data_IF_553982497406
#
_entry.id   IF_553982497406
#
_cell.length_a   1.000
_cell.length_b   1.000
_cell.length_c   1.000
_cell.angle_alpha   90.00
_cell.angle_beta   90.00
_cell.angle_gamma   90.00
#
_symmetry.space_group_name_H-M   'P 1'
#
loop_
_entity.id
_entity.type
_entity.pdbx_description
1 polymer ?
#
# COMPACT_ATOMS: atom_id res chain seq x y z
N UNK A 1 6.35 18.24 -1.04
CA UNK A 1 5.91 16.68 -1.51
C UNK A 1 5.34 16.96 -2.81
N UNK A 2 6.03 15.55 -3.31
CA UNK A 2 5.90 15.21 -4.72
C UNK A 2 4.36 14.88 -5.20
N UNK A 3 4.36 14.88 -6.37
CA UNK A 3 2.84 14.66 -6.90
C UNK A 3 2.05 13.57 -6.44
N UNK A 4 2.73 12.53 -6.51
CA UNK A 4 2.80 10.73 -5.80
C UNK A 4 2.21 11.09 -4.12
N UNK A 5 3.04 11.71 -3.72
CA UNK A 5 2.75 12.10 -1.57
C UNK A 5 1.36 13.23 -1.82
N UNK A 6 0.95 13.63 -3.00
CA UNK A 6 0.17 14.94 -3.05
C UNK A 6 -1.54 13.81 -3.00
N UNK A 7 -1.24 13.16 -3.63
CA UNK A 7 -2.19 11.49 -4.48
C UNK A 7 -2.68 11.05 -3.28
N UNK A 8 -1.19 10.55 -2.70
CA UNK A 8 -1.47 9.78 -1.52
C UNK A 8 -2.37 10.16 -0.29
N UNK A 9 -1.68 11.78 0.21
CA UNK A 9 -2.75 12.62 1.38
C UNK A 9 -4.43 12.33 0.70
N UNK A 10 -4.19 13.14 0.12
CA UNK A 10 -5.65 13.21 -1.08
C UNK A 10 -6.58 11.83 -0.61
N UNK A 11 -6.29 11.13 -0.88
CA UNK A 11 -6.64 9.48 -0.74
C UNK A 11 -6.96 8.87 0.81
N UNK A 12 -5.99 9.66 1.66
CA UNK A 12 -5.95 9.09 2.90
C UNK A 12 -7.19 9.95 3.77
N UNK A 13 -7.15 11.82 3.21
CA UNK A 13 -7.91 12.62 3.57
C UNK A 13 -9.39 12.32 3.45
N UNK A 14 -9.94 11.86 1.71
CA UNK A 14 -11.31 11.24 1.23
C UNK A 14 -11.85 9.80 2.49
N UNK A 15 -10.66 8.94 2.73
CA UNK A 15 -10.99 7.82 3.45
C UNK A 15 -11.29 8.13 4.95
N UNK A 16 -10.79 9.37 5.44
CA UNK A 16 -10.90 9.43 7.07
C UNK A 16 -11.73 10.20 7.13
N UNK A 17 -12.31 10.87 6.30
CA UNK A 17 -13.95 11.59 6.39
C UNK A 17 -14.98 10.66 5.97
N UNK A 18 -14.95 9.77 5.44
CA UNK A 18 -16.29 8.25 5.51
C UNK A 18 -16.24 8.19 6.60
N UNK A 19 -17.76 7.36 6.55
CA UNK A 19 -18.43 6.41 7.78
C UNK A 19 -17.38 5.52 7.98
N UNK A 20 -16.53 5.56 8.90
CA UNK A 20 -15.99 3.93 9.79
C UNK A 20 -16.62 3.79 11.42
N UNK A 21 -17.29 3.71 11.46
CA UNK A 21 -18.33 3.53 12.69
C UNK A 21 -18.40 1.81 12.52
N UNK A 22 -18.09 1.31 11.52
CA UNK A 22 -17.95 -0.46 11.49
C UNK A 22 -16.67 -0.44 11.89
N UNK A 23 -16.01 0.26 11.22
CA UNK A 23 -14.96 -0.53 11.48
C UNK A 23 -14.02 -0.32 12.72
N UNK A 24 -12.86 -1.14 13.28
CA UNK A 24 -11.89 -1.42 13.72
C UNK A 24 -11.67 0.59 14.61
N UNK A 25 -11.72 0.73 15.88
CA UNK A 25 -11.18 2.83 16.24
C UNK A 25 -9.83 2.51 15.91
N UNK A 26 -8.81 1.96 16.11
CA UNK A 26 -7.09 1.72 15.58
C UNK A 26 -6.77 2.41 13.90
N UNK A 27 -7.92 1.83 13.72
CA UNK A 27 -7.99 2.36 12.07
C UNK A 27 -8.13 3.56 11.76
N UNK A 28 -9.01 4.65 12.05
CA UNK A 28 -9.12 6.36 12.14
C UNK A 28 -7.53 6.30 12.55
N UNK A 29 -7.06 6.11 13.80
CA UNK A 29 -6.24 7.12 14.07
C UNK A 29 -5.01 6.60 13.41
N UNK A 30 -4.96 5.71 13.01
CA UNK A 30 -3.87 4.80 12.00
C UNK A 30 -3.35 5.85 10.64
N UNK A 31 -4.92 6.17 10.24
CA UNK A 31 -5.16 6.64 8.79
C UNK A 31 -4.61 8.47 9.44
N UNK A 32 -4.82 8.91 10.64
CA UNK A 32 -4.41 10.55 10.68
C UNK A 32 -3.07 10.03 11.22
N UNK A 33 -2.85 9.10 11.50
CA UNK A 33 -0.73 8.97 11.91
C UNK A 33 -0.38 9.16 10.48
N UNK A 34 -1.07 8.21 9.73
CA UNK A 34 0.06 8.28 8.07
C UNK A 34 -0.07 9.38 7.19
N UNK A 35 -1.21 10.18 7.62
CA UNK A 35 -1.30 11.90 6.92
C UNK A 35 -0.31 13.01 7.46
N UNK A 36 -0.32 12.49 9.06
CA UNK A 36 0.89 13.56 9.40
C UNK A 36 2.34 13.10 8.92
N UNK A 37 2.60 11.85 9.16
CA UNK A 37 3.83 10.88 8.57
C UNK A 37 4.20 11.53 6.98
N UNK A 38 3.14 11.89 5.84
CA UNK A 38 3.35 11.82 4.61
C UNK A 38 3.96 13.62 4.80
N UNK A 39 2.88 14.39 5.78
CA UNK A 39 3.15 16.09 6.31
C UNK A 39 5.01 16.13 6.64
N UNK A 40 4.93 15.31 7.15
CA UNK A 40 6.39 15.23 7.73
C UNK A 40 7.60 15.08 6.85
N UNK A 41 7.79 14.51 5.83
CA UNK A 41 8.22 14.08 4.80
C UNK A 41 8.87 12.76 5.00
N UNK A 42 7.81 11.33 5.82
CA UNK A 42 8.17 10.04 5.29
C UNK A 42 7.92 10.01 4.16
N UNK A 43 8.99 8.73 3.80
CA UNK A 43 8.61 8.29 2.28
C UNK A 43 7.18 7.56 2.38
N UNK A 44 6.62 7.98 0.96
CA UNK A 44 5.76 7.51 0.47
C UNK A 44 5.33 5.88 0.52
N UNK A 45 6.47 5.30 0.45
CA UNK A 45 6.49 3.87 0.30
C UNK A 45 6.45 3.39 2.03
N UNK A 46 7.19 3.91 2.79
CA UNK A 46 6.85 3.07 4.16
C UNK A 46 5.98 3.90 4.75
N UNK A 47 4.79 5.16 4.53
CA UNK A 47 3.27 4.96 4.54
C UNK A 47 2.30 4.08 4.09
N UNK A 48 2.44 3.99 2.47
CA UNK A 48 1.76 2.74 1.87
C UNK A 48 1.50 1.60 3.10
N UNK A 49 3.28 1.02 3.43
CA UNK A 49 3.14 0.21 3.73
C UNK A 49 2.45 0.05 5.75
N UNK A 50 2.75 1.19 6.13
CA UNK A 50 2.20 1.22 7.46
C UNK A 50 0.53 1.10 7.53
N UNK A 51 0.44 1.49 6.31
CA UNK A 51 -1.62 1.90 6.60
C UNK A 51 -1.58 -0.14 5.70
N UNK A 52 -1.22 -0.24 4.68
CA UNK A 52 -0.96 -1.93 4.26
C UNK A 52 -1.28 -2.72 6.04
N UNK A 53 -0.38 -2.88 6.44
CA UNK A 53 -0.05 -3.40 7.80
C UNK A 53 -1.15 -3.13 8.73
N UNK A 54 -1.65 -2.05 8.84
CA UNK A 54 -2.67 -1.64 9.45
C UNK A 54 -4.56 -2.22 9.25
N UNK A 55 -4.44 -2.45 7.98
CA UNK A 55 -5.51 -2.94 7.52
C UNK A 55 -5.44 -5.09 7.72
N UNK A 56 -4.25 -5.57 7.78
CA UNK A 56 -4.20 -6.81 8.13
C UNK A 56 -4.02 -7.03 9.68
N UNK A 57 -3.57 -6.09 10.65
CA UNK A 57 -3.92 -6.41 11.94
C UNK A 57 -5.06 -5.58 12.71
N UNK A 58 -5.84 -5.15 11.63
CA UNK A 58 -7.25 -4.99 12.24
C UNK A 58 -8.27 -6.15 11.89
N UNK A 59 -7.52 -7.17 11.10
CA UNK A 59 -8.54 -7.92 10.53
C UNK A 59 -9.47 -7.29 9.59
N UNK A 60 -9.18 -6.06 8.98
CA UNK A 60 -10.10 -5.34 7.66
C UNK A 60 -10.38 -6.12 6.61
N UNK A 61 -11.45 -6.50 6.20
CA UNK A 61 -11.65 -6.79 5.02
C UNK A 61 -12.05 -5.99 4.15
N UNK A 62 -11.11 -5.81 2.99
CA UNK A 62 -10.97 -4.64 1.65
C UNK A 62 -12.68 -4.40 1.46
N UNK A 63 -13.44 -5.54 1.08
CA UNK A 63 -14.36 -5.53 0.36
C UNK A 63 -16.20 -5.19 1.46
N UNK A 64 -15.39 -4.89 2.95
CA UNK A 64 -16.05 -4.24 3.66
C UNK A 64 -15.61 -2.82 3.81
N UNK A 65 -15.27 -2.33 3.18
CA UNK A 65 -14.46 -1.16 3.49
C UNK A 65 -15.52 -0.17 3.10
N UNK A 66 -16.02 1.24 3.15
CA UNK A 66 -16.58 2.39 2.33
C UNK A 66 -15.78 2.50 0.70
N UNK A 67 -16.55 3.20 -0.12
CA UNK A 67 -15.85 3.29 -1.18
C UNK A 67 -14.58 4.44 -1.15
N UNK A 68 -14.24 4.71 -0.64
CA UNK A 68 -12.45 5.68 -0.55
C UNK A 68 -11.49 5.13 0.36
N UNK A 69 -11.97 3.94 1.26
CA UNK A 69 -11.50 3.70 2.13
C UNK A 69 -10.73 1.99 0.92
N UNK A 70 -11.91 1.58 -0.04
CA UNK A 70 -11.37 0.54 -1.04
C UNK A 70 -10.81 1.86 -1.82
N UNK A 71 -10.51 2.08 -2.71
CA UNK A 71 -9.67 3.47 -3.39
C UNK A 71 -8.31 3.33 -2.47
N UNK A 72 -8.40 3.79 -1.35
CA UNK A 72 -7.19 3.83 -0.93
C UNK A 72 -6.45 2.75 -0.80
N UNK A 73 -7.21 1.22 -0.68
CA UNK A 73 -6.65 -0.10 -0.16
C UNK A 73 -5.89 -0.24 -1.65
N UNK A 74 -7.10 -0.10 -2.34
CA UNK A 74 -6.19 -0.47 -4.34
C UNK A 74 -5.16 0.42 -4.48
N UNK A 75 -4.71 1.72 -4.19
CA UNK A 75 -4.01 2.34 -4.82
C UNK A 75 -2.50 1.99 -4.10
N UNK A 76 -2.90 1.51 -2.38
CA UNK A 76 -2.11 1.06 -1.77
C UNK A 76 -1.54 -0.15 -2.68
N UNK A 77 -1.84 -1.15 -3.16
CA UNK A 77 -1.95 -2.67 -2.90
C UNK A 77 -1.20 -2.68 -4.18
N UNK A 78 -1.77 -1.96 -5.25
CA UNK A 78 -0.84 -1.91 -6.34
C UNK A 78 0.58 -1.18 -6.33
N UNK A 79 0.61 -0.16 -5.61
CA UNK A 79 1.60 0.74 -5.04
C UNK A 79 2.79 -0.33 -4.70
N UNK A 80 2.30 -1.14 -3.95
CA UNK A 80 3.23 -2.19 -3.25
C UNK A 80 3.52 -3.46 -4.36
N UNK A 81 2.57 -3.83 -4.78
CA UNK A 81 3.02 -4.99 -5.62
C UNK A 81 3.80 -4.67 -6.94
N UNK A 82 3.64 -3.14 -7.46
CA UNK A 82 4.66 -2.61 -8.88
C UNK A 82 5.95 -2.74 -8.08
N UNK A 83 5.74 -1.75 -6.39
CA UNK A 83 7.67 -1.46 -6.17
C UNK A 83 8.40 -3.08 -5.63
N UNK A 84 7.50 -4.08 -5.17
CA UNK A 84 7.94 -5.04 -4.80
C UNK A 84 8.31 -6.05 -6.40
N UNK A 85 8.20 -6.18 -7.34
CA UNK A 85 8.06 -6.50 -8.50
C UNK A 85 9.33 -5.54 -9.00
N UNK A 86 9.14 -4.22 -9.16
CA UNK A 86 10.47 -3.21 -9.75
C UNK A 86 12.01 -3.62 -8.68
N UNK A 87 11.38 -3.62 -7.65
CA UNK A 87 12.81 -4.50 -6.65
C UNK A 87 13.09 -5.55 -6.71
N UNK A 88 12.55 -6.89 -6.82
CA UNK A 88 13.00 -7.63 -7.29
C UNK A 88 13.97 -7.92 -8.43
N UNK A 89 13.12 -7.36 -9.46
CA UNK A 89 13.83 -6.68 -11.10
C UNK A 89 15.57 -6.05 -11.15
N UNK A 90 15.23 -4.87 -9.73
CA UNK A 90 16.78 -4.27 -10.03
C UNK A 90 17.34 -4.99 -9.23
N UNK A 91 17.08 -6.29 -8.21
CA UNK A 91 17.65 -6.88 -7.13
C UNK A 91 18.44 -8.16 -8.42
N UNK A 92 17.58 -8.55 -9.20
CA UNK A 92 18.24 -9.72 -10.40
C UNK A 92 19.21 -8.49 -11.28
N UNK A 93 18.49 -7.38 -11.82
CA UNK A 93 19.57 -6.56 -12.60
C UNK A 93 20.77 -6.41 -11.99
N UNK A 94 21.07 -6.13 -10.91
CA UNK A 94 22.36 -5.86 -9.78
C UNK A 94 23.31 -7.04 -9.61
N UNK A 95 22.59 -8.31 -9.52
CA UNK A 95 23.54 -9.08 -9.41
C UNK A 95 23.72 -10.00 -10.44
N UNK A 96 23.90 -9.55 -11.56
CA UNK A 96 24.61 -10.18 -12.67
C UNK A 96 24.11 -11.78 -13.43
N UNK A 97 23.51 -12.35 -11.72
CA UNK A 97 22.40 -13.34 -12.14
C UNK A 97 21.41 -13.74 -12.96
N UNK A 98 21.94 -14.19 -14.35
CA UNK A 98 21.35 -15.30 -14.87
C UNK A 98 19.66 -15.93 -15.01
N UNK A 99 19.15 -15.37 -15.85
CA UNK A 99 17.77 -15.81 -15.72
C UNK A 99 17.92 -17.37 -16.11
N UNK A 100 18.46 -17.88 -14.54
CA UNK A 100 17.75 -18.94 -14.73
C UNK A 100 17.07 -19.28 -13.28
N UNK A 101 15.36 -19.48 -13.41
CA UNK A 101 14.91 -20.46 -14.64
C UNK A 101 13.37 -20.32 -14.01
N UNK A 102 12.11 -20.37 -14.82
CA UNK A 102 11.52 -21.45 -15.02
C UNK A 102 11.24 -22.02 -16.07
N UNK A 103 11.59 -22.67 -16.53
CA UNK A 103 11.44 -23.72 -17.74
C UNK A 103 9.96 -24.06 -17.08
N UNK A 104 8.66 -23.81 -18.44
CA UNK A 104 7.42 -24.26 -17.91
C UNK A 104 7.58 -25.76 -18.77
N UNK A 105 7.43 -26.60 -18.64
CA UNK A 105 7.12 -27.89 -19.20
C UNK A 105 8.07 -28.96 -20.14
N UNK A 106 8.24 -29.75 -18.80
CA UNK A 106 9.08 -30.99 -18.87
C UNK A 106 8.46 -32.48 -18.27
N UNK A 107 7.64 -33.19 -18.97
CA UNK A 107 7.24 -34.09 -18.31
C UNK A 107 5.67 -34.05 -18.14
N UNK A 108 4.96 -34.24 -18.82
CA UNK A 108 4.36 -35.91 -19.55
C UNK A 108 3.72 -35.83 -20.97
#
# INVERSE_FOLDING_TARGET
MTESEQTLFDLIDKAYNEDLTNQPQPYKTNLLKAAQQLVDGTDEFNVCLGIYNSYHENYIVPLTLPQENRNLYGYIHQKLIKLDRKRLRDFNLGYGLIASSITFGGFH
#
